data_IF_569720589090
#
_entry.id   IF_569720589090
#
_cell.length_a   1.000
_cell.length_b   1.000
_cell.length_c   1.000
_cell.angle_alpha   90.00
_cell.angle_beta   90.00
_cell.angle_gamma   90.00
#
_symmetry.space_group_name_H-M   'P 1'
#
loop_
_entity.id
_entity.type
_entity.pdbx_description
1 polymer ?
#
# COMPACT_ATOMS: atom_id res chain seq x y z
N UNK A 1 -22.86 -13.34 11.22
CA UNK A 1 -22.17 -12.92 9.62
C UNK A 1 -20.49 -13.09 9.68
N UNK A 2 -20.27 -13.53 8.48
CA UNK A 2 -18.82 -13.38 8.03
C UNK A 2 -18.59 -12.48 6.63
N UNK A 3 -17.39 -12.09 7.41
CA UNK A 3 -16.85 -11.13 6.11
C UNK A 3 -16.04 -12.29 5.54
N UNK A 4 -15.68 -12.24 4.01
CA UNK A 4 -14.98 -12.70 2.81
C UNK A 4 -13.91 -11.74 2.47
N UNK A 5 -13.14 -12.13 1.89
CA UNK A 5 -11.89 -12.08 1.35
C UNK A 5 -11.56 -12.04 -0.49
N UNK A 6 -11.82 -11.18 -1.01
CA UNK A 6 -11.38 -11.42 -2.38
C UNK A 6 -10.34 -11.04 -3.25
N UNK A 7 -9.89 -12.21 -3.33
CA UNK A 7 -8.12 -11.63 -4.47
C UNK A 7 -8.11 -10.35 -5.05
N UNK A 8 -7.09 -9.20 -4.99
CA UNK A 8 -7.27 -8.17 -5.47
C UNK A 8 -5.61 -7.93 -6.21
N UNK A 9 -4.58 -9.23 -6.73
CA UNK A 9 -3.74 -9.28 -7.28
C UNK A 9 -2.69 -9.00 -5.92
N UNK A 10 -0.95 -8.78 -6.33
CA UNK A 10 0.03 -8.52 -5.81
C UNK A 10 0.63 -6.90 -6.17
N UNK A 11 0.57 -6.75 -5.07
CA UNK A 11 1.24 -4.72 -5.29
C UNK A 11 2.62 -5.19 -4.51
N UNK A 12 3.67 -4.69 -5.64
CA UNK A 12 4.66 -4.23 -5.35
C UNK A 12 5.11 -2.70 -5.22
N UNK A 13 6.24 -2.34 -4.56
CA UNK A 13 6.40 -0.92 -3.99
C UNK A 13 7.94 -0.83 -3.81
N UNK A 14 8.72 0.10 -5.22
CA UNK A 14 10.26 0.01 -5.18
C UNK A 14 10.42 1.32 -4.64
N UNK A 15 10.43 2.34 -3.32
CA UNK A 15 11.07 3.45 -3.17
C UNK A 15 12.45 3.52 -3.31
N UNK A 16 12.41 4.80 -3.55
CA UNK A 16 14.18 5.57 -3.89
C UNK A 16 14.72 6.10 -3.24
N UNK A 17 14.06 6.60 -2.34
CA UNK A 17 14.76 7.34 -1.50
C UNK A 17 13.90 8.08 -0.32
N UNK A 18 14.68 8.00 1.15
CA UNK A 18 13.54 8.21 2.18
C UNK A 18 14.74 9.60 2.66
N UNK A 19 13.76 10.13 3.87
CA UNK A 19 14.58 11.17 4.77
C UNK A 19 14.22 10.48 5.62
N UNK A 20 15.13 10.48 7.27
CA UNK A 20 14.85 10.09 8.27
C UNK A 20 15.11 11.55 9.14
N UNK A 21 14.23 11.48 10.64
CA UNK A 21 14.45 12.46 11.54
C UNK A 21 14.01 11.62 12.71
N UNK A 22 15.26 11.77 13.56
CA UNK A 22 14.85 11.42 14.86
C UNK A 22 13.99 12.38 15.75
N UNK A 23 12.38 11.48 15.90
CA UNK A 23 11.51 11.64 17.41
C UNK A 23 11.92 11.83 18.75
N UNK A 24 11.58 12.47 19.93
CA UNK A 24 11.20 11.83 20.89
C UNK A 24 11.17 10.66 21.50
N UNK A 25 9.77 9.64 20.67
CA UNK A 25 9.48 8.97 21.03
C UNK A 25 9.94 7.76 20.10
N UNK A 26 9.91 8.48 19.09
CA UNK A 26 10.04 7.79 17.66
C UNK A 26 10.21 7.75 16.27
N UNK A 27 11.03 7.57 15.56
CA UNK A 27 11.49 7.61 14.34
C UNK A 27 10.74 8.25 13.92
N UNK A 28 10.89 9.33 12.57
CA UNK A 28 10.35 9.79 11.34
C UNK A 28 10.77 9.52 10.59
N UNK A 29 10.65 9.17 9.37
CA UNK A 29 10.83 8.72 7.77
C UNK A 29 9.66 9.30 6.82
N UNK A 30 9.92 9.60 5.94
CA UNK A 30 9.50 10.46 4.57
C UNK A 30 9.94 9.55 3.73
N UNK A 31 9.43 8.60 2.64
CA UNK A 31 9.93 8.29 1.97
C UNK A 31 9.36 8.37 0.29
N UNK A 32 10.24 8.66 -1.30
CA UNK A 32 9.21 8.86 -2.10
C UNK A 32 9.38 7.40 -2.63
N UNK A 33 7.97 7.20 -3.45
CA UNK A 33 8.04 5.98 -4.43
C UNK A 33 8.32 5.94 -5.63
N UNK A 34 9.36 5.52 -6.05
CA UNK A 34 9.98 5.14 -7.22
C UNK A 34 9.25 4.59 -8.33
N UNK A 35 8.37 3.40 -8.05
CA UNK A 35 7.92 2.27 -8.82
C UNK A 35 7.00 1.62 -8.15
N UNK A 36 5.84 1.37 -9.12
CA UNK A 36 5.03 0.24 -8.61
C UNK A 36 4.69 -1.03 -9.41
N UNK A 37 4.57 -2.11 -9.45
CA UNK A 37 4.33 -2.91 -9.68
C UNK A 37 2.63 -3.64 -9.45
N UNK A 38 1.69 -3.20 -10.11
CA UNK A 38 0.62 -3.51 -9.57
C UNK A 38 -0.46 -4.01 -10.66
N UNK A 39 -0.95 -5.64 -10.64
CA UNK A 39 -1.65 -5.96 -12.08
C UNK A 39 -2.80 -6.96 -11.09
N UNK A 40 -4.07 -6.71 -11.54
CA UNK A 40 -4.93 -7.49 -11.54
C UNK A 40 -6.11 -7.71 -11.85
N UNK A 41 -7.47 -8.34 -12.28
CA UNK A 41 -8.05 -8.41 -12.84
C UNK A 41 -8.95 -7.35 -13.52
N UNK A 42 -9.40 -6.83 -12.31
CA UNK A 42 -10.75 -5.43 -12.43
C UNK A 42 -9.54 -4.49 -12.64
N UNK A 43 -8.56 -4.02 -12.22
CA UNK A 43 -7.53 -2.51 -13.03
C UNK A 43 -6.86 -3.13 -13.91
N UNK A 44 -6.55 -3.97 -14.65
CA UNK A 44 -5.40 -4.47 -15.36
C UNK A 44 -4.19 -4.38 -15.15
N UNK A 45 -2.73 -3.67 -15.79
CA UNK A 45 -1.34 -2.83 -15.46
C UNK A 45 -1.96 -1.19 -15.18
N UNK A 46 -1.85 -1.29 -13.13
CA UNK A 46 -1.64 -0.19 -12.94
C UNK A 46 -0.30 0.51 -13.08
N UNK A 47 -0.68 2.13 -13.23
CA UNK A 47 0.74 2.88 -13.54
C UNK A 47 0.45 3.69 -12.39
N UNK A 48 1.62 4.44 -11.94
CA UNK A 48 2.22 5.33 -10.70
C UNK A 48 2.24 6.78 -10.87
N UNK A 49 1.84 7.49 -10.99
CA UNK A 49 2.01 9.19 -11.34
C UNK A 49 3.18 9.71 -10.24
N UNK A 50 2.83 9.55 -8.61
CA UNK A 50 3.32 9.94 -7.50
C UNK A 50 3.30 9.14 -6.66
N UNK A 51 3.44 9.16 -5.86
CA UNK A 51 3.78 7.65 -4.68
C UNK A 51 4.46 8.48 -3.27
N UNK A 52 4.08 8.56 -2.32
CA UNK A 52 4.98 9.18 -0.98
C UNK A 52 4.37 8.23 0.34
N UNK A 53 5.21 7.86 1.22
CA UNK A 53 5.30 7.22 2.42
C UNK A 53 5.14 8.07 3.40
N UNK A 54 5.03 8.09 4.63
CA UNK A 54 5.20 8.78 6.12
C UNK A 54 5.24 7.14 7.03
N UNK A 55 6.47 7.38 7.85
CA UNK A 55 7.02 6.60 8.46
C UNK A 55 6.70 6.42 10.00
N UNK A 56 6.15 5.65 10.54
CA UNK A 56 6.47 6.28 12.71
C UNK A 56 6.79 4.74 13.09
N UNK A 57 8.63 4.71 13.40
CA UNK A 57 8.71 3.62 13.81
C UNK A 57 9.08 3.90 15.42
N UNK A 58 8.33 3.24 16.42
CA UNK A 58 8.70 2.90 17.53
C UNK A 58 9.07 1.72 17.72
N UNK A 59 9.34 1.54 19.19
CA UNK A 59 9.60 0.07 19.94
C UNK A 59 9.25 -0.92 19.43
N UNK A 60 8.10 -0.93 19.22
CA UNK A 60 7.55 -2.13 19.65
C UNK A 60 6.15 -2.44 18.04
N UNK A 61 6.43 -1.46 17.53
CA UNK A 61 5.79 -1.13 16.23
C UNK A 61 5.84 -0.25 14.95
N UNK A 62 5.32 -0.23 14.21
CA UNK A 62 5.59 0.62 13.28
C UNK A 62 4.63 1.31 12.03
N UNK A 63 3.61 2.29 12.55
CA UNK A 63 3.01 2.56 11.33
C UNK A 63 3.35 3.21 10.02
N UNK A 64 2.70 2.82 8.82
CA UNK A 64 3.44 3.44 7.85
C UNK A 64 2.17 4.04 6.99
N UNK A 65 2.11 5.16 6.84
CA UNK A 65 0.59 5.58 5.36
C UNK A 65 1.46 6.16 4.50
N UNK A 66 0.78 5.56 2.99
CA UNK A 66 0.93 5.90 2.01
C UNK A 66 0.12 6.36 1.22
N UNK A 67 0.03 7.46 0.20
CA UNK A 67 -0.64 8.27 -0.67
C UNK A 67 -0.18 8.15 -2.03
N UNK A 68 -1.42 7.76 -2.89
CA UNK A 68 -0.74 7.78 -4.23
C UNK A 68 -1.78 8.07 -5.75
N UNK A 69 -1.24 8.54 -6.45
CA UNK A 69 -2.06 8.73 -7.48
C UNK A 69 -1.51 7.95 -8.71
N UNK A 70 -2.91 7.11 -8.96
CA UNK A 70 -2.77 5.85 -9.69
C UNK A 70 -3.61 5.88 -11.09
N UNK A 71 -3.18 5.10 -12.02
CA UNK A 71 -3.91 4.72 -13.06
C UNK A 71 -4.23 3.89 -13.34
N UNK A 72 -5.40 2.90 -13.69
CA UNK A 72 -5.79 1.91 -14.05
C UNK A 72 -5.43 1.60 -15.77
N UNK A 73 -5.36 0.23 -16.45
CA UNK A 73 -4.31 0.17 -17.52
C UNK A 73 -5.12 0.25 -18.77
N UNK A 74 -6.91 0.64 -18.18
CA UNK A 74 -7.86 1.03 -19.37
C UNK A 74 -7.64 2.82 -19.49
N UNK A 75 -6.59 3.58 -18.57
CA UNK A 75 -6.32 4.90 -18.04
C UNK A 75 -7.22 5.58 -17.42
N UNK A 76 -8.15 5.11 -16.27
CA UNK A 76 -8.49 5.60 -15.52
C UNK A 76 -8.08 6.28 -14.14
N UNK A 77 -8.31 7.27 -14.16
CA UNK A 77 -7.06 7.35 -12.73
C UNK A 77 -8.26 7.45 -11.33
N UNK A 78 -6.68 7.02 -10.13
CA UNK A 78 -7.37 7.06 -8.82
C UNK A 78 -6.75 7.38 -7.65
N UNK A 79 -6.87 7.34 -6.80
CA UNK A 79 -5.88 7.78 -5.65
C UNK A 79 -5.94 6.59 -4.64
N UNK A 80 -5.50 5.80 -3.95
CA UNK A 80 -5.17 5.07 -3.23
C UNK A 80 -4.11 5.76 -2.12
N UNK A 81 -4.50 5.22 -1.07
CA UNK A 81 -4.09 5.06 0.63
C UNK A 81 -4.24 4.54 1.25
N UNK A 82 -3.51 4.12 2.36
CA UNK A 82 -3.34 2.56 2.85
C UNK A 82 -2.67 2.97 4.37
N UNK A 83 -3.28 2.44 5.10
CA UNK A 83 -2.15 2.19 6.60
C UNK A 83 -1.09 1.21 6.38
N UNK A 84 -0.08 0.81 6.66
CA UNK A 84 0.55 -0.35 7.08
C UNK A 84 0.92 -0.71 8.46
N UNK A 85 0.44 -1.37 9.38
CA UNK A 85 1.23 -2.00 10.98
C UNK A 85 1.75 -2.97 11.45
N UNK A 86 2.76 -3.15 11.99
CA UNK A 86 3.40 -3.93 12.14
C UNK A 86 5.18 -4.26 12.87
N UNK A 87 5.56 -5.03 13.45
CA UNK A 87 7.01 -4.75 14.08
C UNK A 87 8.23 -4.85 13.16
N UNK A 88 7.94 -3.59 12.99
CA UNK A 88 9.61 -3.25 12.21
C UNK A 88 10.78 -3.68 11.97
N UNK A 89 11.37 -3.81 13.24
CA UNK A 89 12.64 -4.59 13.46
C UNK A 89 12.78 -6.15 12.71
N UNK A 90 11.70 -7.10 12.80
CA UNK A 90 11.43 -8.09 12.36
C UNK A 90 10.97 -8.14 10.83
N UNK A 91 10.19 -6.74 10.27
CA UNK A 91 9.94 -6.67 9.31
C UNK A 91 10.89 -6.56 8.40
N UNK A 92 12.12 -5.52 8.64
CA UNK A 92 12.93 -5.42 7.98
C UNK A 92 14.12 -6.24 8.18
N UNK A 93 14.06 -7.15 8.51
CA UNK A 93 14.92 -8.41 8.71
C UNK A 93 14.02 -9.64 7.80
N UNK A 94 13.22 -9.26 6.77
CA UNK A 94 11.74 -10.16 6.73
C UNK A 94 11.58 -11.07 7.31
N UNK A 95 11.66 -11.30 8.51
CA UNK A 95 10.85 -12.37 9.34
C UNK A 95 9.38 -12.15 9.99
N UNK A 96 8.91 -10.86 9.84
CA UNK A 96 7.70 -10.82 9.92
C UNK A 96 6.81 -9.63 8.88
N UNK A 97 5.39 -10.00 8.70
CA UNK A 97 5.06 -9.31 7.96
C UNK A 97 4.20 -8.03 8.47
N UNK A 98 3.75 -6.94 7.39
CA UNK A 98 2.80 -5.62 7.95
C UNK A 98 1.56 -6.23 7.44
N UNK A 99 0.53 -5.94 8.38
CA UNK A 99 -0.94 -5.55 7.57
C UNK A 99 -1.45 -4.26 7.27
N UNK A 100 -1.79 -4.41 6.23
CA UNK A 100 -2.12 -2.73 5.34
C UNK A 100 -3.86 -3.14 5.08
N UNK A 101 -4.30 -1.69 5.48
CA UNK A 101 -5.71 -1.33 5.61
C UNK A 101 -5.59 -0.19 4.60
N UNK A 102 -6.27 -0.56 3.25
CA UNK A 102 -6.66 0.70 2.77
C UNK A 102 -7.91 1.08 1.51
N UNK A 103 -7.50 2.39 0.97
CA UNK A 103 -8.97 2.96 0.13
C UNK A 103 -8.57 3.33 -1.40
N UNK A 104 -9.29 2.96 -1.99
CA UNK A 104 -9.44 3.83 -3.18
C UNK A 104 -10.72 4.89 -3.61
N UNK A 105 -9.88 6.15 -4.26
CA UNK A 105 -10.85 6.83 -4.18
C UNK A 105 -10.86 7.12 -6.05
N UNK A 106 -12.18 7.15 -6.63
CA UNK A 106 -12.43 7.31 -7.95
C UNK A 106 -13.25 8.19 -8.33
N UNK A 107 -13.54 9.17 -9.31
CA UNK A 107 -14.44 9.71 -9.89
C UNK A 107 -15.73 9.27 -10.20
N UNK A 108 -16.53 9.08 -9.55
CA UNK A 108 -18.08 8.40 -9.85
C UNK A 108 -18.37 8.26 -11.38
N UNK A 109 -18.12 9.10 -12.19
CA UNK A 109 -18.14 8.97 -13.94
C UNK A 109 -17.22 7.94 -14.29
N UNK A 110 -16.73 7.23 -13.74
CA UNK A 110 -16.15 6.03 -13.93
C UNK A 110 -16.79 4.88 -13.16
N UNK A 111 -18.07 4.64 -14.02
CA UNK A 111 -18.98 3.78 -13.11
C UNK A 111 -18.73 2.23 -13.21
N UNK A 112 -17.76 1.60 -13.96
CA UNK A 112 -17.22 -0.09 -13.84
C UNK A 112 -16.31 -0.12 -12.06
N UNK A 113 -15.79 0.96 -12.12
CA UNK A 113 -15.02 1.19 -10.68
C UNK A 113 -15.36 2.16 -9.40
N UNK A 114 -16.70 2.33 -10.07
CA UNK A 114 -17.27 4.00 -8.54
C UNK A 114 -17.43 2.70 -7.81
N UNK A 115 -17.99 1.54 -7.60
CA UNK A 115 -18.00 1.07 -6.44
C UNK A 115 -16.70 0.87 -5.23
N UNK A 116 -15.52 0.66 -5.95
CA UNK A 116 -14.43 0.65 -5.03
C UNK A 116 -14.40 1.60 -4.42
N UNK A 117 -15.09 3.09 -4.22
CA UNK A 117 -15.10 3.50 -3.46
C UNK A 117 -15.79 3.89 -2.16
N UNK A 118 -16.25 1.99 -2.03
CA UNK A 118 -17.45 1.71 -1.21
C UNK A 118 -16.43 0.38 -0.27
N UNK A 119 -15.17 0.10 -0.46
CA UNK A 119 -15.01 -1.32 -0.21
C UNK A 119 -13.50 -0.83 0.04
N UNK A 120 -13.13 -1.46 1.36
CA UNK A 120 -11.87 -1.87 2.05
C UNK A 120 -10.79 -2.92 1.56
N UNK A 121 -9.75 -2.38 0.78
CA UNK A 121 -8.70 -3.00 0.92
C UNK A 121 -8.04 -3.30 2.04
N UNK A 122 -7.51 -4.51 2.00
CA UNK A 122 -6.67 -5.09 3.13
C UNK A 122 -5.40 -5.86 2.42
N UNK A 123 -4.28 -6.49 3.00
CA UNK A 123 -3.48 -6.80 2.79
C UNK A 123 -2.18 -7.23 4.02
N UNK A 124 -1.13 -8.45 3.23
CA UNK A 124 -0.57 -8.61 3.85
C UNK A 124 1.27 -8.78 3.07
N UNK A 125 1.83 -7.53 4.23
CA UNK A 125 3.31 -6.89 3.00
C UNK A 125 4.23 -7.46 3.72
N UNK A 126 5.23 -7.78 2.91
CA UNK A 126 6.61 -8.23 3.24
C UNK A 126 8.10 -7.93 2.87
N UNK A 127 8.62 -7.19 3.21
CA UNK A 127 10.06 -6.78 2.40
C UNK A 127 11.37 -7.78 2.05
N UNK A 128 11.06 -7.26 0.88
CA UNK A 128 12.92 -8.40 0.46
C UNK A 128 13.89 -6.88 0.36
N UNK A 129 15.12 -7.03 0.33
CA UNK A 129 16.33 -6.14 0.20
C UNK A 129 16.70 -6.17 -0.76
N UNK A 130 16.63 -7.28 -1.73
CA UNK A 130 17.37 -7.33 -3.29
C UNK A 130 16.43 -7.32 -4.44
N UNK A 131 16.21 -6.15 -5.07
CA UNK A 131 16.09 -4.66 -4.48
C UNK A 131 14.86 -4.76 -3.48
N UNK A 132 15.58 -3.67 -3.49
CA UNK A 132 14.33 -2.90 -2.10
C UNK A 132 12.92 -2.66 -2.23
N UNK A 133 12.07 -3.83 -2.10
CA UNK A 133 10.76 -3.82 -2.57
C UNK A 133 9.71 -4.46 -1.14
N UNK A 134 8.71 -3.77 -1.34
CA UNK A 134 7.73 -4.03 -0.44
C UNK A 134 6.95 -4.74 -1.32
N UNK A 135 6.23 -6.10 -1.08
CA UNK A 135 5.33 -6.68 -1.48
C UNK A 135 4.00 -6.86 -0.74
N UNK A 136 2.74 -6.74 -1.41
CA UNK A 136 1.70 -6.64 -0.61
C UNK A 136 0.76 -7.79 -1.35
N UNK A 137 0.20 -9.06 -1.00
CA UNK A 137 -0.39 -9.54 -1.06
C UNK A 137 -2.11 -9.02 -0.81
N UNK A 138 -3.03 -8.31 -1.73
CA UNK A 138 -3.77 -7.64 -1.10
C UNK A 138 -5.00 -8.49 -1.49
N UNK A 139 -6.34 -7.70 -0.52
CA UNK A 139 -7.87 -8.60 -0.82
C UNK A 139 -8.38 -7.48 -0.72
N UNK A 140 -9.80 -7.88 -1.75
CA UNK A 140 -10.96 -6.71 -1.03
C UNK A 140 -11.74 -7.39 -0.09
N UNK A 141 -12.19 -6.51 1.36
CA UNK A 141 -13.01 -7.01 2.21
C UNK A 141 -14.62 -6.80 1.84
N UNK A 142 -14.98 -7.80 1.62
CA UNK A 142 -16.62 -8.12 1.56
C UNK A 142 -17.57 -8.51 2.91
N UNK A 143 -18.72 -8.01 2.58
CA UNK A 143 -19.47 -8.55 3.83
C UNK A 143 -20.85 -8.01 3.47
#
# INVERSE_FOLDING_TARGET
>A
MSMALRPFGIMRIFPDFSIRHDGPIAMRLAARLGRLEWRNELLGDVSMHVGMGSYLQGAHAAHVTVRMSLQAGDGTPFYFQYISVGEMEAHLRGEAPVMLSGQIEIDPRHEDFSWLNRVQLVGRGMLSEMPLCQSYEMAILEG
#
